data_IF_022887599032
#
_entry.id   IF_022887599032
#
_cell.length_a   1.000
_cell.length_b   1.000
_cell.length_c   1.000
_cell.angle_alpha   90.00
_cell.angle_beta   90.00
_cell.angle_gamma   90.00
#
_symmetry.space_group_name_H-M   'P 1'
#
loop_
_entity.id
_entity.type
_entity.pdbx_description
1 polymer ?
#
# COMPACT_ATOMS: atom_id res chain seq x y z
N UNK A 1 24.00 2.81 -7.90
CA UNK A 1 23.12 4.04 -8.79
C UNK A 1 22.46 4.95 -7.14
N UNK A 2 22.37 6.19 -7.94
CA UNK A 2 22.07 7.32 -6.76
C UNK A 2 20.69 7.65 -6.88
N UNK A 3 19.47 7.10 -6.21
CA UNK A 3 18.33 6.92 -6.67
C UNK A 3 17.81 7.87 -5.47
N UNK A 4 16.99 9.76 -5.94
CA UNK A 4 15.88 10.03 -5.24
C UNK A 4 14.40 9.01 -5.21
N UNK A 5 13.86 9.49 -4.35
CA UNK A 5 12.67 8.45 -4.09
C UNK A 5 11.79 9.34 -3.23
N UNK A 6 10.59 10.24 -4.09
CA UNK A 6 9.41 10.76 -3.56
C UNK A 6 8.38 10.51 -3.63
N UNK A 7 7.86 10.52 -2.31
CA UNK A 7 6.30 9.88 -1.67
C UNK A 7 6.05 10.45 -0.67
N UNK A 8 4.67 10.17 -0.38
CA UNK A 8 4.01 10.65 0.57
C UNK A 8 4.62 10.48 1.94
N UNK A 9 4.35 11.00 3.52
CA UNK A 9 5.00 9.97 4.54
C UNK A 9 4.04 9.52 5.04
N UNK A 10 2.53 9.59 4.63
CA UNK A 10 1.19 9.15 5.22
C UNK A 10 1.33 7.48 5.39
N UNK A 11 0.55 6.94 6.24
CA UNK A 11 0.62 5.55 6.48
C UNK A 11 -0.52 4.90 5.80
N UNK A 12 -0.64 5.47 4.39
CA UNK A 12 -1.32 4.45 2.97
C UNK A 12 -0.22 3.48 2.00
N UNK A 13 -0.65 2.86 1.54
CA UNK A 13 0.25 2.02 0.74
C UNK A 13 1.83 2.06 -0.20
N UNK A 14 1.09 3.34 -0.21
CA UNK A 14 2.15 4.23 -1.74
C UNK A 14 3.55 4.33 -0.73
N UNK A 15 3.21 5.21 0.66
CA UNK A 15 4.08 5.31 1.55
C UNK A 15 4.70 4.44 1.89
N UNK A 16 4.53 3.26 2.40
CA UNK A 16 5.12 2.07 2.68
C UNK A 16 5.48 0.85 1.63
N UNK A 17 5.03 1.32 0.43
CA UNK A 17 5.84 0.51 -0.64
C UNK A 17 7.10 1.04 -0.64
N UNK A 18 6.96 2.30 -1.23
CA UNK A 18 8.22 3.18 -1.57
C UNK A 18 9.55 3.30 -0.74
N UNK A 19 8.94 2.90 0.74
CA UNK A 19 9.96 3.15 2.29
C UNK A 19 10.44 1.55 1.74
N UNK A 20 10.08 0.63 1.98
CA UNK A 20 10.14 -0.63 1.96
C UNK A 20 11.27 -1.17 0.52
N UNK A 21 10.69 -0.17 -0.60
CA UNK A 21 11.53 -0.64 -1.60
C UNK A 21 13.05 0.28 -1.49
N UNK A 22 12.78 1.29 -1.11
CA UNK A 22 14.37 1.88 -0.76
C UNK A 22 15.02 1.63 0.18
N UNK A 23 14.36 0.80 1.99
CA UNK A 23 15.42 -0.02 2.51
C UNK A 23 15.97 -1.34 1.56
N UNK A 24 14.88 -2.04 0.78
CA UNK A 24 16.09 -2.90 0.24
C UNK A 24 16.68 -2.64 -1.22
N UNK A 25 16.55 -1.20 -2.07
CA UNK A 25 17.80 -0.94 -2.73
C UNK A 25 19.01 -0.44 -2.26
N UNK A 26 19.05 -0.14 -0.90
CA UNK A 26 20.06 0.14 -0.03
C UNK A 26 20.70 -1.35 0.61
N UNK A 27 20.27 -2.56 0.72
CA UNK A 27 20.57 -3.82 0.79
C UNK A 27 21.70 -4.27 0.04
N UNK A 28 20.77 -3.84 -1.28
CA UNK A 28 21.36 -3.63 -2.43
C UNK A 28 22.35 -2.84 -3.01
N UNK A 29 23.42 -2.13 -2.46
CA UNK A 29 24.25 -1.26 -2.59
C UNK A 29 23.98 -0.16 -3.21
N UNK A 30 22.50 0.41 -3.47
CA UNK A 30 22.23 1.76 -3.79
C UNK A 30 22.26 2.46 -2.80
N UNK A 31 22.30 4.21 -3.55
CA UNK A 31 22.58 5.28 -2.05
C UNK A 31 21.05 5.78 -2.33
N UNK A 32 20.43 5.46 -1.28
CA UNK A 32 19.07 6.25 -1.31
C UNK A 32 18.79 7.10 -0.76
N UNK A 33 17.93 8.49 -1.46
CA UNK A 33 17.55 9.82 -0.83
C UNK A 33 16.15 9.69 -0.98
N UNK A 34 15.34 9.95 0.51
CA UNK A 34 14.19 9.46 0.73
C UNK A 34 13.59 11.13 0.91
N UNK A 35 12.48 11.50 -0.22
CA UNK A 35 12.22 13.02 0.19
C UNK A 35 10.59 12.91 0.26
N UNK A 36 10.49 13.75 1.36
CA UNK A 36 9.12 13.56 1.73
C UNK A 36 8.55 14.93 3.07
N UNK A 37 7.55 15.59 3.31
CA UNK A 37 7.38 16.34 4.19
C UNK A 37 7.55 16.10 5.67
N UNK A 38 7.77 14.42 5.90
CA UNK A 38 7.79 13.69 7.43
C UNK A 38 8.22 12.71 6.63
N UNK A 39 8.88 11.78 7.99
CA UNK A 39 9.70 10.98 8.12
C UNK A 39 8.81 10.12 7.70
N UNK A 40 8.85 9.18 6.27
CA UNK A 40 7.91 8.41 6.56
C UNK A 40 7.38 6.88 6.88
N UNK A 41 6.43 6.60 7.19
CA UNK A 41 6.16 5.87 7.73
C UNK A 41 6.60 4.29 8.11
N UNK A 42 6.78 3.40 8.73
CA UNK A 42 8.28 2.62 8.47
C UNK A 42 9.35 2.62 8.05
N UNK A 43 9.90 4.08 8.06
CA UNK A 43 11.31 4.24 8.21
C UNK A 43 12.33 3.55 8.80
N UNK A 44 12.14 3.21 10.26
CA UNK A 44 12.67 2.15 10.81
C UNK A 44 14.08 2.69 11.51
N UNK A 45 14.92 1.58 11.58
CA UNK A 45 16.24 2.11 12.02
C UNK A 45 17.08 2.52 11.07
N UNK A 46 18.29 3.31 11.74
CA UNK A 46 19.49 3.41 10.38
C UNK A 46 19.77 2.68 9.87
N UNK A 47 20.05 3.37 8.62
CA UNK A 47 20.58 2.26 7.26
C UNK A 47 21.85 2.74 6.83
N UNK A 48 23.00 2.51 6.78
CA UNK A 48 24.09 3.44 5.88
C UNK A 48 23.67 3.41 4.36
N UNK A 49 24.01 4.21 4.23
CA UNK A 49 23.38 4.47 2.24
C UNK A 49 21.39 5.22 2.26
N UNK A 50 20.70 5.12 3.29
CA UNK A 50 19.52 5.76 3.15
C UNK A 50 19.42 6.87 4.00
N UNK A 51 19.31 7.75 3.42
CA UNK A 51 18.94 9.54 3.85
C UNK A 51 17.80 9.99 3.35
N UNK A 52 17.33 10.68 4.77
CA UNK A 52 15.67 11.24 4.67
C UNK A 52 16.00 12.71 4.30
N UNK A 53 15.53 13.16 3.35
CA UNK A 53 15.22 14.74 3.13
C UNK A 53 13.81 15.52 3.57
N UNK A 54 13.42 16.61 4.19
CA UNK A 54 12.51 17.55 4.62
C UNK A 54 12.36 17.73 3.54
N UNK A 55 10.88 17.96 3.36
CA UNK A 55 10.74 19.73 2.09
C UNK A 55 9.78 19.98 3.45
N UNK A 56 10.10 21.15 3.81
CA UNK A 56 9.67 22.50 4.00
C UNK A 56 8.92 22.95 3.80
N UNK A 57 7.60 22.91 3.46
CA UNK A 57 6.45 24.23 2.76
C UNK A 57 6.24 25.28 3.45
N UNK A 58 6.93 26.39 3.37
CA UNK A 58 6.65 27.74 4.41
C UNK A 58 5.26 28.37 3.92
N UNK A 59 4.95 28.47 4.88
CA UNK A 59 3.52 29.15 4.82
C UNK A 59 3.48 31.52 4.51
N UNK A 60 3.19 31.51 3.60
CA UNK A 60 3.22 33.05 2.48
C UNK A 60 1.74 33.41 2.65
N UNK A 61 1.69 34.42 2.82
CA UNK A 61 0.44 35.12 3.37
C UNK A 61 -0.28 35.34 2.30
N UNK A 62 0.21 35.17 1.13
CA UNK A 62 -0.53 35.80 -0.13
C UNK A 62 -0.79 33.95 -1.15
N UNK A 63 -0.28 33.09 -0.48
CA UNK A 63 -0.72 32.01 -0.81
C UNK A 63 -2.00 31.32 0.17
N UNK A 64 -2.70 30.96 -0.57
CA UNK A 64 -4.63 30.74 0.23
C UNK A 64 -4.07 29.24 0.93
N UNK A 65 -3.32 28.31 -0.06
CA UNK A 65 -2.39 27.11 0.69
C UNK A 65 -1.17 26.86 0.47
N UNK A 66 -0.12 26.84 1.26
CA UNK A 66 0.99 25.77 1.00
C UNK A 66 1.37 25.39 -0.57
N UNK A 67 2.31 25.59 -0.97
CA UNK A 67 2.74 25.23 -2.07
C UNK A 67 3.96 24.41 -2.05
N UNK A 68 2.94 23.19 -1.93
CA UNK A 68 3.95 21.82 -1.55
C UNK A 68 4.90 21.37 -2.95
N UNK A 69 4.21 21.39 -4.69
CA UNK A 69 4.77 21.02 -5.11
C UNK A 69 5.62 21.72 -5.91
N UNK A 70 6.01 23.03 -5.41
CA UNK A 70 6.60 24.10 -5.58
C UNK A 70 8.49 24.02 -4.80
N UNK A 71 7.93 23.50 -3.56
CA UNK A 71 9.07 23.68 -2.77
C UNK A 71 9.78 22.10 -2.98
N UNK A 72 8.84 20.82 -3.04
CA UNK A 72 9.26 19.61 -3.58
C UNK A 72 10.04 19.83 -4.70
N UNK A 73 9.64 20.45 -6.03
CA UNK A 73 10.71 20.79 -7.14
C UNK A 73 11.45 21.71 -6.85
N UNK A 74 12.01 22.43 -6.12
CA UNK A 74 13.36 23.09 -5.44
C UNK A 74 14.26 22.42 -4.50
N UNK A 75 13.42 21.38 -3.79
CA UNK A 75 14.58 20.68 -2.90
C UNK A 75 14.74 19.36 -3.85
N UNK A 76 14.01 18.78 -4.72
CA UNK A 76 15.10 18.04 -6.15
C UNK A 76 16.14 19.03 -6.61
N UNK A 77 15.71 19.97 -6.85
CA UNK A 77 16.60 20.78 -7.92
C UNK A 77 17.70 20.92 -6.92
N UNK A 78 17.92 21.36 -6.06
CA UNK A 78 19.16 21.80 -4.81
C UNK A 78 19.72 20.27 -4.22
N UNK A 79 19.03 19.31 -4.06
CA UNK A 79 19.83 17.94 -4.18
C UNK A 79 20.38 17.19 -5.07
N UNK A 80 20.02 17.51 -6.28
CA UNK A 80 20.22 16.99 -7.62
C UNK A 80 21.48 17.90 -7.71
N UNK A 81 21.43 18.90 -7.54
CA UNK A 81 22.92 19.30 -8.05
C UNK A 81 24.29 19.12 -7.06
N UNK A 82 23.62 19.04 -5.32
CA UNK A 82 24.55 18.75 -4.93
C UNK A 82 25.13 17.25 -4.95
N UNK A 83 24.14 16.23 -5.14
CA UNK A 83 24.39 15.04 -4.90
C UNK A 83 24.31 13.90 -6.42
N UNK A 84 24.18 14.67 -7.43
CA UNK A 84 24.07 13.96 -8.77
C UNK A 84 23.31 12.51 -9.00
N UNK A 85 22.38 12.71 -8.73
CA UNK A 85 21.12 11.77 -8.63
C UNK A 85 20.70 11.13 -10.61
N UNK A 86 21.39 9.68 -10.71
CA UNK A 86 21.08 8.69 -11.41
C UNK A 86 19.54 9.26 -12.29
N UNK A 87 18.51 9.10 -11.10
CA UNK A 87 16.65 9.29 -11.43
C UNK A 87 16.47 9.43 -10.19
N UNK A 88 15.32 10.34 -10.20
CA UNK A 88 14.22 10.35 -9.40
C UNK A 88 13.32 9.70 -9.71
N UNK A 89 13.09 8.73 -8.44
CA UNK A 89 11.34 7.78 -8.61
C UNK A 89 10.28 8.57 -7.88
N UNK A 90 9.54 9.50 -8.91
CA UNK A 90 8.05 9.63 -8.39
C UNK A 90 6.92 8.31 -7.94
N UNK A 91 6.64 8.04 -6.34
CA UNK A 91 5.22 7.43 -6.20
C UNK A 91 4.30 8.46 -6.59
N UNK A 92 3.12 7.96 -7.02
CA UNK A 92 2.64 8.95 -7.57
C UNK A 92 2.43 9.97 -8.92
N UNK A 93 1.95 10.04 -9.99
CA UNK A 93 1.61 11.15 -10.78
C UNK A 93 1.50 12.54 -10.64
N UNK A 94 0.78 12.82 -9.59
CA UNK A 94 0.84 14.26 -9.09
C UNK A 94 0.52 14.51 -7.49
N UNK A 95 1.32 14.91 -6.91
CA UNK A 95 2.19 15.78 -7.36
C UNK A 95 3.71 15.72 -8.02
N UNK A 96 3.97 14.38 -7.25
CA UNK A 96 5.58 13.74 -7.16
C UNK A 96 5.74 13.83 -8.92
N UNK A 97 5.32 13.60 -9.52
CA UNK A 97 5.82 13.26 -11.08
C UNK A 97 5.93 14.99 -11.31
N UNK A 98 4.95 15.51 -11.23
CA UNK A 98 4.91 17.03 -11.87
C UNK A 98 6.15 17.91 -11.17
N UNK A 99 6.44 17.69 -10.10
CA UNK A 99 7.64 18.16 -9.06
C UNK A 99 8.59 17.83 -9.83
N UNK A 100 8.87 16.57 -9.82
CA UNK A 100 10.33 16.10 -10.67
C UNK A 100 10.34 16.70 -12.05
N UNK A 101 9.14 16.62 -12.65
CA UNK A 101 9.18 17.22 -14.41
C UNK A 101 9.64 18.81 -14.28
N UNK A 102 9.05 19.62 -13.05
CA UNK A 102 9.46 21.26 -13.09
C UNK A 102 11.20 21.33 -12.71
N UNK A 103 11.18 20.02 -11.94
CA UNK A 103 12.94 20.11 -11.41
C UNK A 103 13.56 20.27 -12.46
N UNK A 104 13.72 19.16 -13.32
CA UNK A 104 13.87 18.70 -14.96
C UNK A 104 14.01 19.80 -15.44
N UNK A 105 13.19 20.73 -15.71
CA UNK A 105 13.12 21.83 -16.98
C UNK A 105 14.03 23.08 -15.89
N UNK A 106 13.92 22.86 -14.49
CA UNK A 106 14.84 24.21 -14.26
C UNK A 106 16.43 23.81 -14.11
N UNK A 107 17.07 22.26 -14.03
CA UNK A 107 17.84 21.75 -14.24
C UNK A 107 18.65 22.03 -15.77
N UNK A 108 17.43 21.61 -16.52
CA UNK A 108 17.87 21.50 -18.15
C UNK A 108 18.15 23.01 -18.67
N UNK A 109 17.53 23.95 -17.65
CA UNK A 109 17.84 25.38 -17.80
C UNK A 109 19.27 26.29 -18.05
N UNK A 110 19.93 24.82 -17.17
CA UNK A 110 21.20 25.76 -16.35
C UNK A 110 22.37 24.69 -16.86
N UNK A 111 23.03 25.61 -17.99
CA UNK A 111 24.22 24.60 -18.47
C UNK A 111 25.50 23.98 -17.73
N UNK A 112 25.47 23.04 -17.90
CA UNK A 112 26.64 21.75 -17.78
C UNK A 112 25.73 20.83 -16.42
N UNK A 113 24.43 21.74 -16.03
CA UNK A 113 24.03 20.64 -14.71
C UNK A 113 23.38 19.36 -15.27
N UNK A 114 23.81 18.66 -14.17
CA UNK A 114 23.46 16.76 -14.36
C UNK A 114 21.52 17.02 -14.45
N UNK A 115 21.30 16.04 -15.35
CA UNK A 115 19.45 16.29 -15.13
C UNK A 115 19.28 14.65 -14.68
N UNK A 116 18.59 14.29 -14.12
CA UNK A 116 18.40 13.11 -13.48
C UNK A 116 16.92 12.60 -14.56
N UNK A 117 16.96 11.27 -14.78
CA UNK A 117 16.15 10.33 -14.96
C UNK A 117 14.21 10.91 -13.99
N UNK A 118 13.21 10.41 -14.83
CA UNK A 118 12.35 10.60 -13.67
C UNK A 118 11.25 8.68 -14.43
N UNK A 119 11.19 8.45 -13.03
CA UNK A 119 10.13 7.41 -13.39
C UNK A 119 9.43 7.34 -12.30
N UNK A 120 8.43 6.99 -12.67
CA UNK A 120 6.81 7.39 -11.86
C UNK A 120 6.27 5.76 -11.58
N UNK A 121 5.99 5.42 -10.35
CA UNK A 121 4.71 4.51 -10.01
C UNK A 121 3.59 5.01 -9.45
N UNK A 122 2.40 4.63 -10.51
CA UNK A 122 1.11 4.88 -9.89
C UNK A 122 0.78 4.04 -8.99
N UNK A 123 -0.41 4.38 -8.06
CA UNK A 123 -0.66 3.63 -6.82
C UNK A 123 -2.06 3.63 -7.26
N UNK A 124 -2.99 4.05 -7.69
CA UNK A 124 -4.17 4.34 -7.84
C UNK A 124 -4.94 4.98 -7.24
N UNK A 125 -4.88 5.91 -6.21
CA UNK A 125 -5.34 7.10 -5.63
C UNK A 125 -5.37 8.44 -7.12
N UNK A 126 -3.90 8.42 -7.47
CA UNK A 126 -3.70 9.46 -8.78
C UNK A 126 -4.39 9.00 -10.14
N UNK A 127 -4.93 7.84 -10.46
CA UNK A 127 -5.65 7.58 -11.49
C UNK A 127 -7.32 7.57 -11.20
N UNK A 128 -7.58 7.00 -10.12
CA UNK A 128 -9.12 6.62 -9.65
C UNK A 128 -9.98 8.10 -9.10
N UNK A 129 -9.54 8.32 -8.42
CA UNK A 129 -9.89 9.99 -7.47
C UNK A 129 -9.34 11.11 -8.27
N UNK A 130 -8.28 11.12 -8.65
CA UNK A 130 -7.34 12.29 -9.13
C UNK A 130 -7.40 12.52 -10.69
N UNK A 131 -7.09 11.72 -11.43
CA UNK A 131 -7.59 11.18 -12.67
C UNK A 131 -8.70 11.45 -13.42
N UNK A 132 -9.45 11.19 -12.41
CA UNK A 132 -11.45 10.56 -13.02
C UNK A 132 -12.03 12.48 -12.72
N UNK A 133 -11.00 13.24 -11.90
CA UNK A 133 -11.50 14.69 -11.73
C UNK A 133 -10.64 15.42 -12.74
N UNK A 134 -11.85 16.03 -13.95
CA UNK A 134 -11.38 17.19 -14.74
C UNK A 134 -10.62 18.09 -14.17
N UNK A 135 -10.60 18.64 -12.82
CA UNK A 135 -9.40 19.67 -12.79
C UNK A 135 -8.08 19.06 -12.49
N UNK A 136 -7.95 17.88 -12.57
CA UNK A 136 -6.56 17.38 -12.23
C UNK A 136 -6.65 16.22 -13.64
N UNK A 137 -7.08 16.02 -14.36
CA UNK A 137 -6.88 14.78 -15.55
C UNK A 137 -5.39 15.01 -16.25
N UNK A 138 -5.66 16.33 -17.25
CA UNK A 138 -4.90 16.81 -18.17
C UNK A 138 -3.55 16.64 -17.54
N UNK A 139 -3.29 17.01 -16.16
CA UNK A 139 -1.64 17.41 -15.35
C UNK A 139 -1.50 15.82 -14.92
N UNK A 140 -2.63 15.03 -14.84
CA UNK A 140 -2.57 13.49 -14.27
C UNK A 140 -1.45 13.09 -15.60
N UNK A 141 -2.53 13.36 -16.85
CA UNK A 141 -1.85 12.61 -17.89
C UNK A 141 -0.75 12.88 -18.25
N UNK A 142 -0.31 14.58 -18.53
CA UNK A 142 0.57 14.93 -18.49
C UNK A 142 2.12 14.63 -17.94
N UNK A 143 1.89 14.45 -16.72
CA UNK A 143 3.14 14.20 -15.47
C UNK A 143 3.25 12.46 -15.62
N UNK A 144 2.50 11.99 -16.09
CA UNK A 144 2.85 10.54 -16.51
C UNK A 144 3.63 10.31 -17.71
N UNK A 145 3.01 10.90 -18.76
CA UNK A 145 4.10 11.09 -20.41
C UNK A 145 5.04 11.81 -20.49
N UNK A 146 5.41 12.40 -19.12
CA UNK A 146 6.63 13.03 -19.24
C UNK A 146 7.77 12.30 -18.48
N UNK A 147 7.17 11.42 -18.04
CA UNK A 147 8.33 9.94 -17.24
C UNK A 147 8.94 9.33 -18.22
N UNK A 148 10.19 9.52 -17.57
CA UNK A 148 11.48 8.32 -19.05
C UNK A 148 10.68 6.91 -18.47
N UNK A 149 10.03 6.54 -17.36
CA UNK A 149 9.66 5.28 -17.49
C UNK A 149 8.64 5.25 -16.23
N UNK A 150 7.44 4.57 -16.60
CA UNK A 150 6.35 4.89 -15.76
C UNK A 150 6.31 3.01 -15.56
N UNK A 151 5.54 2.79 -14.31
CA UNK A 151 5.10 1.25 -13.69
C UNK A 151 4.03 1.61 -12.96
N UNK A 152 2.98 0.30 -13.03
CA UNK A 152 2.00 0.35 -11.90
C UNK A 152 2.05 -0.88 -11.32
N UNK A 153 1.39 -0.91 -10.02
CA UNK A 153 1.09 -1.99 -9.33
C UNK A 153 0.47 -3.10 -9.36
N UNK A 154 -0.28 -3.25 -10.48
CA UNK A 154 -1.37 -4.00 -11.14
C UNK A 154 -1.68 -4.00 -12.52
N UNK A 155 -1.92 -5.40 -13.29
CA UNK A 155 -2.88 -5.19 -14.77
C UNK A 155 -4.12 -4.30 -14.47
N UNK A 156 -4.69 -4.37 -13.40
CA UNK A 156 -5.74 -3.61 -13.62
C UNK A 156 -5.71 -2.33 -12.98
N UNK A 157 -4.85 -1.71 -12.50
CA UNK A 157 -4.57 -0.37 -12.45
C UNK A 157 -3.86 0.27 -13.97
N UNK A 158 -3.10 -0.67 -14.18
CA UNK A 158 -2.52 -0.13 -15.81
C UNK A 158 -3.69 -0.25 -16.71
N UNK A 159 -4.57 -0.70 -17.37
CA UNK A 159 -5.78 -0.71 -18.14
C UNK A 159 -6.70 0.67 -17.36
N UNK A 160 -7.00 0.00 -16.27
CA UNK A 160 -8.03 1.80 -15.74
C UNK A 160 -7.22 2.63 -15.69
N UNK A 161 -5.67 3.48 -16.07
CA UNK A 161 -5.25 4.24 -16.26
C UNK A 161 -5.29 4.61 -17.81
N UNK A 162 -5.06 3.97 -18.73
CA UNK A 162 -5.06 3.86 -20.42
C UNK A 162 -6.82 4.30 -20.33
N UNK A 163 -7.75 3.31 -19.89
CA UNK A 163 -9.02 3.84 -20.10
C UNK A 163 -9.41 5.40 -19.26
N UNK A 164 -9.10 5.77 -18.18
CA UNK A 164 -10.02 7.22 -17.57
C UNK A 164 -8.69 8.21 -18.21
N UNK A 165 -7.82 7.75 -18.79
CA UNK A 165 -7.08 9.01 -19.15
C UNK A 165 -5.84 8.56 -20.56
N UNK A 166 -6.00 10.21 -21.55
CA UNK A 166 -5.27 10.16 -22.71
C UNK A 166 -4.07 9.62 -22.57
N UNK A 167 -3.33 8.58 -22.04
CA UNK A 167 -1.69 8.38 -21.75
C UNK A 167 -1.05 7.97 -22.86
N UNK A 168 -0.21 8.28 -23.71
CA UNK A 168 0.50 7.50 -24.03
C UNK A 168 2.20 7.03 -23.97
N UNK A 169 2.00 6.97 -23.04
CA UNK A 169 3.96 6.53 -22.28
C UNK A 169 3.43 4.92 -22.07
N UNK A 170 4.33 4.16 -22.35
CA UNK A 170 4.25 2.90 -21.92
C UNK A 170 3.43 2.57 -20.52
N UNK A 171 3.31 1.51 -19.76
CA UNK A 171 3.15 1.94 -18.04
C UNK A 171 3.55 -0.49 -18.22
N UNK A 172 5.08 -0.08 -17.65
CA UNK A 172 5.28 -1.55 -16.90
C UNK A 172 4.69 -1.95 -15.87
N UNK A 173 4.10 -3.26 -15.67
CA UNK A 173 3.51 -3.75 -14.96
C UNK A 173 4.89 -4.03 -13.44
N UNK A 174 5.07 -3.46 -12.58
CA UNK A 174 5.58 -3.90 -11.28
C UNK A 174 4.86 -4.25 -10.12
N UNK A 175 4.37 -5.13 -9.14
CA UNK A 175 3.61 -5.39 -8.75
C UNK A 175 4.44 -4.91 -7.32
N UNK A 176 3.05 -4.58 -6.32
CA UNK A 176 3.60 -4.36 -4.99
C UNK A 176 4.03 -5.54 -4.19
N UNK A 177 5.19 -5.66 -3.23
CA UNK A 177 5.58 -7.13 -2.24
C UNK A 177 5.60 -6.54 -1.03
N UNK A 178 6.26 -7.87 -0.35
CA UNK A 178 6.66 -7.66 0.70
C UNK A 178 8.31 -8.31 1.71
N UNK A 179 8.68 -8.26 2.37
CA UNK A 179 9.90 -8.67 2.47
C UNK A 179 9.46 -9.58 3.85
N UNK A 180 9.28 -11.26 3.05
CA UNK A 180 8.81 -12.53 3.48
C UNK A 180 9.63 -12.93 4.92
N UNK A 181 10.96 -12.33 5.14
CA UNK A 181 11.40 -13.05 6.46
C UNK A 181 10.95 -11.60 7.33
N UNK A 182 10.36 -10.46 7.42
CA UNK A 182 9.72 -9.96 8.61
C UNK A 182 8.72 -10.22 8.62
N UNK A 183 7.75 -10.18 7.27
CA UNK A 183 6.59 -10.71 7.20
C UNK A 183 5.80 -12.48 7.38
N UNK A 184 6.24 -13.13 8.29
CA UNK A 184 6.17 -14.13 8.52
C UNK A 184 5.04 -14.59 9.59
N UNK A 185 4.64 -15.86 10.05
CA UNK A 185 3.85 -15.89 11.17
C UNK A 185 5.34 -16.40 12.94
N UNK A 186 4.86 -15.76 13.34
CA UNK A 186 5.57 -15.92 14.37
C UNK A 186 4.54 -17.06 15.29
N UNK A 187 5.81 -17.27 16.21
CA UNK A 187 4.89 -17.90 17.41
C UNK A 187 4.11 -16.89 18.21
N UNK A 188 2.96 -18.46 18.27
CA UNK A 188 2.08 -17.44 18.98
C UNK A 188 2.41 -17.06 20.29
N UNK A 189 2.42 -16.02 21.17
CA UNK A 189 2.54 -15.23 22.02
C UNK A 189 1.69 -14.65 23.09
N UNK A 190 1.85 -14.31 24.60
CA UNK A 190 1.40 -13.55 24.90
C UNK A 190 -0.59 -12.73 24.48
N UNK A 191 0.84 -12.02 23.47
CA UNK A 191 -0.76 -11.65 22.50
C UNK A 191 -2.17 -12.17 22.05
N UNK A 192 -2.17 -13.36 21.61
CA UNK A 192 -3.01 -14.22 21.46
C UNK A 192 -3.77 -14.21 22.67
N UNK A 193 -3.29 -14.52 24.31
CA UNK A 193 -4.02 -14.40 24.91
C UNK A 193 -4.83 -12.86 25.26
N UNK A 194 -3.72 -11.89 25.36
CA UNK A 194 -4.33 -10.80 25.82
C UNK A 194 -5.65 -10.16 24.69
N UNK A 195 -5.71 -10.66 23.42
CA UNK A 195 -6.12 -9.74 22.75
C UNK A 195 -7.85 -11.00 22.35
N UNK A 196 -7.20 -12.64 22.12
CA UNK A 196 -8.43 -13.09 21.95
C UNK A 196 -8.38 -14.32 23.49
N UNK A 197 -8.44 -13.91 24.19
CA UNK A 197 -8.96 -14.60 25.98
C UNK A 197 -9.60 -15.86 25.38
N UNK A 198 -8.64 -16.77 25.93
CA UNK A 198 -9.18 -18.48 26.18
C UNK A 198 -10.77 -18.40 26.63
N UNK A 199 -11.57 -19.59 26.17
CA UNK A 199 -13.00 -19.33 27.08
C UNK A 199 -14.07 -18.58 26.62
N UNK A 200 -13.24 -17.34 26.26
CA UNK A 200 -14.42 -15.90 25.97
C UNK A 200 -14.30 -16.15 24.26
N UNK A 201 -13.44 -15.98 23.26
CA UNK A 201 -13.08 -16.47 22.12
C UNK A 201 -12.76 -17.20 21.54
N UNK A 202 -12.66 -18.16 20.41
CA UNK A 202 -12.25 -19.22 20.40
C UNK A 202 -11.04 -18.67 18.54
N UNK A 203 -11.90 -17.75 17.67
CA UNK A 203 -11.02 -17.67 16.05
C UNK A 203 -11.31 -16.07 16.68
N UNK A 204 -9.90 -15.32 16.00
CA UNK A 204 -9.21 -13.47 15.77
C UNK A 204 -9.65 -13.64 14.41
N UNK A 205 -9.97 -12.85 13.97
CA UNK A 205 -10.47 -11.45 12.52
C UNK A 205 -9.92 -10.69 12.64
N UNK A 206 -9.50 -10.11 11.68
CA UNK A 206 -8.17 -8.99 11.54
C UNK A 206 -9.02 -8.51 10.23
N UNK A 207 -8.84 -6.68 10.46
CA UNK A 207 -9.28 -6.07 9.55
C UNK A 207 -7.83 -5.13 9.49
N UNK A 208 -6.84 -4.50 8.33
CA UNK A 208 -6.34 -3.60 7.97
C UNK A 208 -6.38 -2.43 7.05
N UNK A 209 -6.72 -1.09 7.36
CA UNK A 209 -7.07 -0.30 6.37
C UNK A 209 -7.12 0.85 6.87
N UNK A 210 -6.78 2.44 5.98
CA UNK A 210 -7.00 3.74 6.34
C UNK A 210 -8.61 3.91 7.14
N UNK A 211 -9.48 3.12 6.52
CA UNK A 211 -10.65 3.90 6.76
C UNK A 211 -11.80 4.81 6.02
N UNK A 212 -10.97 4.39 4.74
CA UNK A 212 -11.34 5.74 3.87
C UNK A 212 -12.86 4.72 3.48
N UNK A 213 -13.87 5.69 2.49
CA UNK A 213 -15.13 4.98 2.10
C UNK A 213 -14.92 3.75 1.55
N UNK A 214 -13.63 3.71 0.31
CA UNK A 214 -13.20 2.44 -0.93
C UNK A 214 -13.07 1.78 0.19
N UNK A 215 -12.78 1.51 1.34
CA UNK A 215 -12.69 0.33 2.08
C UNK A 215 -13.94 -0.69 3.13
N UNK A 216 -14.64 -0.07 2.71
CA UNK A 216 -16.40 -0.33 3.56
C UNK A 216 -15.78 -1.10 4.83
N UNK A 217 -15.24 -0.31 5.68
CA UNK A 217 -15.10 -1.04 7.17
C UNK A 217 -16.30 -1.45 8.03
N UNK A 218 -17.30 -0.75 7.44
CA UNK A 218 -18.68 -1.31 7.57
C UNK A 218 -18.78 -2.65 7.76
N UNK A 219 -18.74 -2.49 6.11
CA UNK A 219 -18.94 -4.14 5.88
C UNK A 219 -18.22 -5.04 6.23
N UNK A 220 -17.19 -5.04 6.56
CA UNK A 220 -16.25 -6.01 7.59
C UNK A 220 -17.09 -6.03 8.84
N UNK A 221 -17.91 -4.97 9.61
CA UNK A 221 -18.64 -5.27 10.77
C UNK A 221 -19.93 -6.24 10.67
N UNK A 222 -20.48 -5.78 9.43
CA UNK A 222 -21.67 -6.47 9.02
C UNK A 222 -21.40 -8.09 8.73
N UNK A 223 -20.12 -8.25 8.12
CA UNK A 223 -19.46 -9.61 8.18
C UNK A 223 -19.79 -10.49 9.04
N UNK A 224 -18.97 -9.66 10.36
CA UNK A 224 -18.40 -9.79 11.38
C UNK A 224 -19.34 -10.65 12.33
N UNK A 225 -20.69 -9.32 12.07
CA UNK A 225 -21.92 -9.59 13.29
C UNK A 225 -22.22 -11.14 12.64
N UNK A 226 -22.51 -11.42 11.32
CA UNK A 226 -23.13 -12.79 10.60
C UNK A 226 -22.36 -13.75 11.51
N UNK A 227 -20.88 -13.75 10.82
CA UNK A 227 -19.78 -14.82 11.67
C UNK A 227 -19.99 -15.01 13.45
N UNK A 228 -20.02 -13.67 14.26
CA UNK A 228 -20.41 -13.76 15.25
C UNK A 228 -21.39 -14.32 16.21
N UNK A 229 -22.41 -14.80 15.26
CA UNK A 229 -23.92 -15.76 15.89
C UNK A 229 -23.29 -16.55 15.35
N UNK A 230 -22.45 -17.46 15.33
CA UNK A 230 -22.32 -18.82 15.10
C UNK A 230 -20.79 -19.42 15.66
N UNK A 231 -19.71 -18.41 15.60
CA UNK A 231 -18.76 -18.73 16.33
C UNK A 231 -17.88 -17.65 17.24
N UNK A 232 -17.92 -18.19 18.08
CA UNK A 232 -17.27 -17.24 19.14
C UNK A 232 -15.77 -16.77 18.93
N UNK A 233 -15.90 -15.29 18.10
CA UNK A 233 -14.74 -14.56 17.59
C UNK A 233 -14.91 -13.46 18.15
N UNK A 234 -13.93 -12.60 17.74
CA UNK A 234 -12.93 -11.30 18.27
C UNK A 234 -12.64 -10.58 16.73
N UNK A 235 -13.06 -9.44 16.45
CA UNK A 235 -12.33 -8.85 15.45
C UNK A 235 -11.68 -7.81 15.88
N UNK A 236 -10.51 -7.65 15.14
CA UNK A 236 -10.13 -6.49 15.41
C UNK A 236 -9.54 -5.83 13.87
N UNK A 237 -9.84 -4.45 14.41
CA UNK A 237 -9.85 -3.18 13.57
C UNK A 237 -8.35 -2.43 13.30
N UNK A 238 -7.43 -2.45 12.85
CA UNK A 238 -5.93 -1.89 12.63
C UNK A 238 -5.61 -0.52 11.70
N UNK A 239 -5.73 0.30 12.22
CA UNK A 239 -5.58 1.33 11.25
C UNK A 239 -6.53 2.79 11.71
N UNK A 240 -6.49 4.13 11.19
CA UNK A 240 -7.15 5.13 11.27
C UNK A 240 -8.00 6.08 9.83
N UNK A 241 -8.69 6.41 10.45
CA UNK A 241 -9.21 7.02 8.80
C UNK A 241 -10.56 8.04 9.27
N UNK A 242 -11.24 8.40 8.06
CA UNK A 242 -12.20 9.28 8.38
C UNK A 242 -14.09 8.46 8.51
N UNK A 243 -13.56 7.37 8.31
CA UNK A 243 -15.04 6.28 8.65
C UNK A 243 -14.60 5.67 9.87
N UNK A 244 -13.92 5.87 10.59
CA UNK A 244 -13.64 5.40 11.84
C UNK A 244 -14.71 5.04 13.10
N UNK A 245 -14.89 6.68 13.47
CA UNK A 245 -15.71 7.26 14.09
C UNK A 245 -17.04 6.64 13.47
N UNK A 246 -17.64 6.09 12.46
CA UNK A 246 -18.98 5.58 11.66
C UNK A 246 -19.34 4.12 12.01
N UNK A 247 -17.73 3.70 11.95
CA UNK A 247 -17.86 2.21 12.45
C UNK A 247 -17.62 1.70 13.90
N UNK A 248 -17.28 2.68 14.40
CA UNK A 248 -17.41 2.66 15.95
C UNK A 248 -19.12 2.57 16.23
N UNK A 249 -19.99 3.81 15.96
CA UNK A 249 -21.22 3.72 16.08
C UNK A 249 -21.90 2.79 15.79
N UNK A 250 -21.91 2.26 14.28
CA UNK A 250 -22.18 0.73 13.95
C UNK A 250 -21.91 -0.42 14.89
N UNK A 251 -20.89 -0.33 15.23
CA UNK A 251 -20.21 -1.61 16.50
C UNK A 251 -21.23 -1.64 17.67
N UNK A 252 -21.56 -0.02 18.07
CA UNK A 252 -22.52 0.16 19.38
C UNK A 252 -23.63 -0.50 19.08
N UNK A 253 -24.26 0.56 17.87
CA UNK A 253 -25.88 -0.19 17.60
C UNK A 253 -26.01 -1.47 17.37
N UNK A 254 -25.46 -2.05 16.78
CA UNK A 254 -25.10 -3.31 16.61
C UNK A 254 -24.64 -4.50 17.78
N UNK A 255 -24.28 -3.36 19.45
CA UNK A 255 -23.92 -4.35 20.83
C UNK A 255 -22.74 -5.09 20.56
N UNK A 256 -22.16 -5.22 19.51
CA UNK A 256 -20.56 -5.92 19.37
C UNK A 256 -19.20 -5.07 20.15
N UNK A 257 -19.71 -4.15 21.12
CA UNK A 257 -18.58 -3.25 21.56
C UNK A 257 -17.46 -4.19 22.41
N UNK A 258 -18.16 -5.69 23.28
CA UNK A 258 -17.36 -6.29 23.33
C UNK A 258 -16.27 -6.99 22.60
N UNK A 259 -17.13 -7.13 21.44
CA UNK A 259 -16.44 -8.55 20.76
C UNK A 259 -15.90 -7.66 19.26
N UNK A 260 -15.30 -6.17 19.46
CA UNK A 260 -14.56 -5.70 18.55
C UNK A 260 -13.47 -4.54 19.41
N UNK A 261 -12.29 -4.72 18.90
CA UNK A 261 -11.59 -4.22 19.53
C UNK A 261 -10.64 -3.10 18.24
N UNK A 262 -10.93 -1.39 18.12
CA UNK A 262 -10.19 -0.88 17.27
C UNK A 262 -8.77 -0.10 17.80
N UNK A 263 -7.99 -0.28 16.72
CA UNK A 263 -6.54 -0.69 18.10
C UNK A 263 -5.67 0.86 17.55
N UNK A 264 -6.60 1.37 16.91
CA UNK A 264 -5.74 2.52 15.59
C UNK A 264 -4.40 2.19 15.06
N UNK A 265 -3.68 3.18 14.49
CA UNK A 265 -2.69 3.08 13.65
C UNK A 265 -1.22 2.15 14.64
N UNK A 266 -0.56 1.15 13.80
CA UNK A 266 0.05 0.32 14.10
C UNK A 266 1.29 0.12 13.03
N UNK A 267 2.59 0.33 13.72
CA UNK A 267 3.93 0.40 12.65
C UNK A 267 4.04 -0.87 12.69
N UNK A 268 3.42 -2.24 13.62
CA UNK A 268 3.90 -3.70 13.33
C UNK A 268 2.76 -4.23 13.65
N UNK A 269 2.52 -4.77 12.35
CA UNK A 269 0.92 -5.35 12.02
C UNK A 269 1.19 -7.17 11.91
N UNK A 270 2.53 -7.18 12.03
CA UNK A 270 3.33 -8.88 11.93
C UNK A 270 2.68 -9.62 13.15
N UNK A 271 3.36 -8.65 14.37
CA UNK A 271 2.30 -9.34 15.75
C UNK A 271 1.10 -10.30 15.48
N UNK A 272 0.58 -9.21 15.05
CA UNK A 272 -1.29 -9.22 14.94
C UNK A 272 -1.95 -10.70 13.84
N UNK A 273 -1.06 -10.05 12.51
CA UNK A 273 -1.32 -11.29 11.70
C UNK A 273 -1.00 -12.69 12.00
N UNK A 274 0.39 -12.50 12.97
CA UNK A 274 0.91 -13.77 13.23
C UNK A 274 -0.78 -14.99 13.95
N UNK A 275 -0.90 -13.84 15.00
CA UNK A 275 -2.07 -14.96 15.85
C UNK A 275 -3.95 -14.88 14.99
N UNK A 276 -3.52 -14.03 13.88
CA UNK A 276 -5.32 -14.29 13.19
C UNK A 276 -5.31 -15.63 12.94
N UNK A 277 -6.71 -15.94 12.61
CA UNK A 277 -7.37 -16.84 12.12
C UNK A 277 -7.88 -16.97 10.64
N UNK A 278 -7.93 -15.57 10.59
CA UNK A 278 -8.94 -14.87 8.97
C UNK A 278 -8.79 -13.57 8.83
N UNK A 279 -8.30 -12.63 7.68
CA UNK A 279 -8.13 -11.48 7.21
C UNK A 279 -9.17 -10.94 6.52
N UNK A 280 -10.10 -10.22 7.10
CA UNK A 280 -11.13 -9.39 5.78
C UNK A 280 -11.04 -8.14 4.95
N UNK A 281 -10.94 -7.90 3.76
CA UNK A 281 -10.75 -6.90 3.05
C UNK A 281 -11.52 -6.83 1.75
N UNK A 282 -13.77 -6.08 2.47
CA UNK A 282 -14.70 -5.88 1.45
C UNK A 282 -14.46 -4.95 0.88
N UNK A 283 -12.92 -4.39 0.36
CA UNK A 283 -13.07 -3.19 -0.75
C UNK A 283 -14.11 -3.11 -1.34
N UNK A 284 -14.43 -1.73 -1.76
CA UNK A 284 -15.12 -1.07 -2.86
C UNK A 284 -14.08 -1.46 -4.38
N UNK A 285 -12.74 -1.00 -3.86
CA UNK A 285 -12.05 -0.84 -4.46
C UNK A 285 -10.43 -0.70 -4.50
N UNK A 286 -9.87 -1.65 -4.71
CA UNK A 286 -8.11 -1.80 -4.22
C UNK A 286 -7.44 -1.63 -5.49
N UNK A 287 -6.19 -1.01 -5.81
CA UNK A 287 -4.97 -1.29 -7.07
C UNK A 287 -4.71 -2.25 -6.81
N UNK A 288 -3.69 -2.96 -5.70
CA UNK A 288 -3.27 -4.42 -5.20
C UNK A 288 -4.15 -4.85 -3.93
N UNK A 289 -3.89 -4.47 -3.09
CA UNK A 289 -4.25 -5.10 -1.97
C UNK A 289 -2.80 -5.38 -0.93
N UNK A 290 -2.46 -4.42 -0.64
CA UNK A 290 -1.01 -4.61 0.63
C UNK A 290 -1.59 -5.57 1.56
N UNK A 291 -2.70 -4.64 2.26
CA UNK A 291 -2.61 -5.58 3.62
C UNK A 291 -3.83 -6.83 3.09
N UNK A 292 -4.39 -7.76 2.29
CA UNK A 292 -4.17 -8.75 1.85
C UNK A 292 -2.56 -9.77 1.98
N UNK A 293 -1.93 -8.54 0.80
CA UNK A 293 -0.45 -9.65 0.85
C UNK A 293 0.24 -9.68 2.26
N UNK A 294 0.12 -8.71 2.46
CA UNK A 294 1.06 -8.72 4.19
C UNK A 294 0.45 -9.86 4.69
N UNK A 295 -1.08 -9.85 5.17
CA UNK A 295 -1.88 -11.31 5.89
C UNK A 295 -1.51 -12.57 5.27
N UNK A 296 -1.63 -12.88 3.38
CA UNK A 296 -0.97 -13.75 2.90
C UNK A 296 0.42 -14.34 3.52
N UNK A 297 1.42 -13.52 3.52
CA UNK A 297 2.70 -13.62 3.85
C UNK A 297 2.83 -14.00 5.20
N UNK A 298 1.97 -13.40 6.09
CA UNK A 298 1.70 -14.10 7.55
C UNK A 298 1.41 -15.22 7.51
N UNK A 299 0.57 -16.07 6.63
CA UNK A 299 -0.09 -16.87 6.81
C UNK A 299 -1.48 -17.55 6.99
N UNK A 300 -2.21 -16.12 6.94
CA UNK A 300 -3.48 -15.78 7.41
C UNK A 300 -4.33 -16.19 6.26
N UNK A 301 -5.55 -17.37 6.01
CA UNK A 301 -6.30 -17.12 4.82
C UNK A 301 -6.96 -15.87 4.77
N UNK A 302 -7.23 -15.22 3.44
CA UNK A 302 -8.12 -14.10 3.19
C UNK A 302 -9.51 -14.42 2.79
N UNK A 303 -10.63 -13.43 2.94
CA UNK A 303 -11.64 -13.20 2.31
C UNK A 303 -11.73 -11.72 1.76
N UNK A 304 -11.76 -11.37 0.81
CA UNK A 304 -11.84 -10.43 0.42
C UNK A 304 -12.98 -10.21 -1.31
N UNK A 305 -13.04 -8.69 -1.82
CA UNK A 305 -13.98 -8.79 -3.05
C UNK A 305 -12.72 -8.60 -3.96
N UNK A 306 -13.85 -9.38 -5.04
CA UNK A 306 -13.28 -9.52 -6.51
C UNK A 306 -13.52 -8.21 -7.47
N UNK A 307 -11.99 -6.88 -6.50
CA UNK A 307 -12.19 -5.99 -7.48
C UNK A 307 -10.73 -5.31 -7.85
N UNK A 308 -10.30 -4.90 -8.59
CA UNK A 308 -9.50 -4.42 -9.14
C UNK A 308 -8.15 -5.23 -9.36
N UNK A 309 -7.18 -4.82 -8.59
CA UNK A 309 -5.94 -6.11 -8.32
C UNK A 309 -6.14 -7.32 -7.40
N UNK A 310 -7.47 -7.20 -6.73
CA UNK A 310 -7.01 -8.57 -5.94
C UNK A 310 -7.04 -9.81 -6.42
N UNK A 311 -7.60 -9.77 -7.77
CA UNK A 311 -7.67 -10.82 -8.25
C UNK A 311 -5.89 -11.55 -8.51
N UNK A 312 -5.28 -10.38 -9.24
CA UNK A 312 -3.73 -10.38 -9.66
C UNK A 312 -3.28 -11.30 -8.36
N UNK A 313 -3.43 -10.84 -6.53
CA UNK A 313 -2.88 -11.15 -5.61
C UNK A 313 -3.30 -12.43 -5.09
N UNK A 314 -4.97 -12.71 -5.08
CA UNK A 314 -5.54 -13.97 -4.50
C UNK A 314 -6.21 -15.45 -6.08
N UNK A 315 -5.58 -15.91 -5.54
CA UNK A 315 -6.50 -17.04 -6.25
C UNK A 315 -7.20 -17.52 -5.79
N UNK A 316 -8.49 -17.39 -6.14
CA UNK A 316 -10.16 -17.90 -5.57
C UNK A 316 -10.15 -18.89 -5.42
N UNK A 317 -10.66 -19.86 -4.07
CA UNK A 317 -10.36 -20.60 -3.44
C UNK A 317 -8.78 -21.68 -3.42
N UNK A 318 -7.90 -21.07 -3.86
CA UNK A 318 -6.65 -21.95 -3.95
C UNK A 318 -5.78 -21.33 -2.92
N UNK A 319 -5.92 -19.93 -2.18
CA UNK A 319 -5.09 -19.04 -1.19
C UNK A 319 -5.63 -18.33 -0.95
N UNK A 320 -6.80 -18.09 -1.07
CA UNK A 320 -7.76 -16.78 -0.41
C UNK A 320 -9.56 -17.35 -1.00
N UNK A 321 -10.22 -16.59 -0.57
CA UNK A 321 -11.48 -16.27 -1.72
C UNK A 321 -12.15 -15.13 -1.89
N UNK A 322 -12.49 -14.97 -3.28
CA UNK A 322 -13.19 -13.83 -3.79
C UNK A 322 -14.73 -13.77 -3.95
N UNK A 323 -15.00 -12.69 -3.11
CA UNK A 323 -16.54 -12.54 -3.68
C UNK A 323 -16.83 -11.17 -4.12
N UNK A 324 -17.97 -10.74 -5.02
CA UNK A 324 -18.71 -9.92 -4.69
C UNK A 324 -19.01 -9.12 -4.00
N UNK A 325 -18.27 -7.17 -3.93
CA UNK A 325 -18.07 -6.75 -3.37
C UNK A 325 -19.60 -6.53 -2.02
N UNK A 326 -20.48 -6.32 -2.75
CA UNK A 326 -22.52 -6.19 -2.53
C UNK A 326 -22.40 -7.98 -1.29
N UNK A 327 -22.13 -9.10 -1.90
CA UNK A 327 -22.16 -10.52 -1.35
C UNK A 327 -21.64 -10.36 0.19
N UNK A 328 -21.77 -9.71 0.79
CA UNK A 328 -21.30 -9.57 2.49
C UNK A 328 -21.87 -10.83 2.83
N UNK A 329 -22.96 -11.73 2.74
CA UNK A 329 -23.58 -12.62 3.47
C UNK A 329 -22.52 -14.05 2.74
N UNK A 330 -22.06 -14.44 1.29
CA UNK A 330 -21.52 -14.96 0.86
C UNK A 330 -19.87 -15.09 1.95
N UNK A 331 -19.62 -13.54 1.70
CA UNK A 331 -17.96 -13.46 2.72
C UNK A 331 -18.48 -14.44 3.92
N UNK A 332 -19.37 -14.09 4.75
CA UNK A 332 -19.34 -14.44 5.76
C UNK A 332 -19.66 -15.75 5.90
N UNK A 333 -20.70 -16.66 5.21
CA UNK A 333 -20.41 -18.06 4.98
C UNK A 333 -19.33 -18.67 4.69
N UNK A 334 -18.27 -18.14 3.56
CA UNK A 334 -17.14 -18.77 3.21
C UNK A 334 -15.79 -18.68 4.40
N UNK A 335 -16.31 -17.37 5.39
CA UNK A 335 -14.94 -17.14 6.24
C UNK A 335 -15.48 -18.23 7.37
N UNK A 336 -17.04 -18.19 7.81
CA UNK A 336 -17.89 -19.74 8.58
C UNK A 336 -16.74 -21.31 8.18
N UNK A 337 -16.87 -21.97 7.04
CA UNK A 337 -16.18 -22.50 5.89
C UNK A 337 -14.88 -22.81 6.56
N UNK A 338 -14.19 -21.64 6.64
CA UNK A 338 -12.55 -21.54 6.52
C UNK A 338 -12.39 -21.66 8.05
N UNK A 339 -13.21 -21.22 8.93
CA UNK A 339 -12.93 -20.96 10.10
C UNK A 339 -13.23 -22.51 10.71
N UNK A 340 -14.51 -23.08 10.16
CA UNK A 340 -14.67 -24.54 10.66
C UNK A 340 -14.20 -25.66 10.81
N UNK A 341 -13.47 -25.48 9.36
CA UNK A 341 -12.27 -26.40 8.85
C UNK A 341 -10.69 -26.43 9.02
N UNK A 342 -10.10 -26.71 9.71
CA UNK A 342 -8.72 -27.13 10.15
C UNK A 342 -8.06 -27.05 8.69
N UNK A 343 -8.13 -28.40 8.26
CA UNK A 343 -7.75 -28.95 7.06
C UNK A 343 -7.77 -27.59 5.86
N UNK A 344 -8.81 -27.18 5.49
CA UNK A 344 -9.28 -26.37 4.75
C UNK A 344 -7.80 -25.23 5.14
N UNK A 345 -8.35 -24.50 5.97
CA UNK A 345 -7.40 -23.30 6.73
C UNK A 345 -6.17 -23.79 6.47
N UNK A 346 -5.26 -24.80 7.03
CA UNK A 346 -3.86 -24.96 6.49
C UNK A 346 -3.26 -24.82 5.29
N UNK A 347 -4.41 -25.30 4.29
CA UNK A 347 -4.19 -25.45 2.97
C UNK A 347 -4.32 -24.03 2.58
N UNK A 348 -5.09 -23.55 2.57
CA UNK A 348 -5.15 -22.14 2.41
C UNK A 348 -3.74 -21.09 2.64
N UNK A 349 -3.62 -20.90 3.61
CA UNK A 349 -2.51 -20.44 4.19
C UNK A 349 -1.38 -20.64 3.83
N UNK A 350 -0.93 -22.10 4.16
CA UNK A 350 0.16 -22.71 3.22
C UNK A 350 0.09 -22.39 1.57
N UNK A 351 -1.14 -22.13 0.64
CA UNK A 351 -0.61 -21.70 -0.41
C UNK A 351 -1.15 -20.50 -0.33
N UNK A 352 -1.29 -19.63 0.42
CA UNK A 352 -0.83 -18.15 0.22
C UNK A 352 0.53 -17.93 0.75
N UNK A 353 0.99 -18.28 1.65
CA UNK A 353 2.50 -18.37 1.95
C UNK A 353 3.28 -18.35 0.84
N UNK A 354 3.63 -19.07 -0.01
CA UNK A 354 3.98 -19.62 -0.88
C UNK A 354 3.92 -19.09 -2.09
N UNK A 355 2.48 -18.72 -2.41
CA UNK A 355 2.58 -17.51 -3.47
C UNK A 355 2.94 -15.91 -3.18
N UNK A 356 2.69 -15.79 -2.03
CA UNK A 356 3.83 -14.69 -1.73
C UNK A 356 5.35 -14.96 -1.81
N UNK A 357 6.16 -15.91 -1.44
CA UNK A 357 7.56 -15.69 -1.32
C UNK A 357 8.03 -16.01 -2.98
N UNK A 358 6.87 -17.32 -3.85
CA UNK A 358 7.22 -17.17 -5.45
C UNK A 358 7.08 -16.03 -6.11
N UNK A 359 5.79 -15.00 -6.15
CA UNK A 359 5.71 -14.22 -6.70
C UNK A 359 5.78 -12.43 -6.29
N UNK A 360 5.80 -12.31 -5.01
CA UNK A 360 5.76 -10.84 -4.54
C UNK A 360 6.70 -10.73 -3.30
N UNK A 361 7.14 -11.49 -3.01
CA UNK A 361 8.73 -11.30 -2.18
C UNK A 361 9.52 -9.95 -2.92
N UNK A 362 10.11 -9.30 -1.96
CA UNK A 362 11.15 -8.18 -2.07
C UNK A 362 11.93 -8.89 -2.73
N UNK A 363 13.12 -9.86 -2.97
CA UNK A 363 13.68 -10.69 -3.55
C UNK A 363 13.58 -11.11 -5.16
N UNK A 364 11.86 -10.98 -5.44
CA UNK A 364 11.47 -11.28 -6.55
C UNK A 364 11.24 -9.88 -7.22
N UNK A 365 10.78 -9.07 -6.56
CA UNK A 365 10.20 -7.60 -7.42
C UNK A 365 11.38 -6.83 -7.22
N UNK A 366 11.96 -6.56 -6.08
CA UNK A 366 12.85 -5.51 -6.45
C UNK A 366 14.23 -5.60 -7.51
N UNK A 367 14.37 -6.61 -7.45
CA UNK A 367 15.51 -6.80 -8.89
C UNK A 367 14.41 -6.21 -10.64
N UNK A 368 13.45 -6.50 -10.67
CA UNK A 368 12.50 -6.01 -11.81
C UNK A 368 12.61 -4.13 -11.69
N UNK A 369 12.63 -3.49 -10.34
CA UNK A 369 12.74 -2.23 -10.51
C UNK A 369 14.23 -2.08 -10.89
N UNK A 370 15.28 -2.43 -10.34
CA UNK A 370 16.46 -2.38 -10.88
C UNK A 370 16.99 -2.53 -12.08
N UNK A 371 15.93 -3.85 -12.71
CA UNK A 371 16.24 -4.10 -14.17
C UNK A 371 15.69 -2.98 -15.06
N UNK A 372 14.76 -2.22 -14.67
CA UNK A 372 13.81 -1.26 -15.29
C UNK A 372 14.44 0.04 -15.03
N UNK A 373 15.09 0.35 -14.23
CA UNK A 373 16.19 1.68 -13.80
C UNK A 373 17.43 1.74 -14.65
N UNK A 374 17.87 0.29 -14.87
CA UNK A 374 18.78 0.37 -15.94
C UNK A 374 18.21 0.29 -17.01
N UNK A 375 17.42 0.00 -17.43
CA UNK A 375 17.02 0.47 -19.24
C UNK A 375 16.24 1.60 -19.51
N UNK A 376 15.93 2.67 -18.10
CA UNK A 376 15.32 3.86 -18.23
C UNK A 376 16.64 4.82 -18.62
N UNK A 377 18.12 4.20 -18.08
CA UNK A 377 19.22 5.01 -17.89
C UNK A 377 19.99 5.00 -19.13
N UNK A 378 20.05 4.00 -20.04
CA UNK A 378 20.64 3.55 -21.10
C UNK A 378 19.76 4.53 -22.31
#
# INVERSE_FOLDING_TARGET
MKIAIVCYASVGGSGIVATELAKCLVDRGHEVHLISTDPPFRLGEFRTGLVFHRVETPAYPLFREPQYLLSLSNAIVQLSRELTFDLVHAHYAIPHATAAYLARQILSSTSGAHVPKIITTLHGTDITLLGSDRSYSETVAFSIDQSDGVTAVSESLKRDTYRALDVQRDIRVIPNFVDTNRYRRLPPAELRRQICPSGRYEKLIVHTSNFRPVKRAEAVVEIFKRIRATVRARLVLVGDGPDLAKVSRLVQDLKLGQDVVALGEQDQVVPLLSVADLFLLPSQQESFGLAALEAMACGVPVIASRVGGLPEVIDDGVDGYLKDPEDLQGMAEQALTVLGDAKLHERLAAAARRKVEEKFSADRVVPQYEAFYREVLM
#
